data_IF_820768395929
#
_entry.id   IF_820768395929
#
_cell.length_a   1.000
_cell.length_b   1.000
_cell.length_c   1.000
_cell.angle_alpha   90.00
_cell.angle_beta   90.00
_cell.angle_gamma   90.00
#
_symmetry.space_group_name_H-M   'P 1'
#
loop_
_entity.id
_entity.type
_entity.pdbx_description
1 polymer ?
#
# COMPACT_ATOMS: atom_id res chain seq x y z
N UNK A 1 0.76 -5.85 -2.17
CA UNK A 1 1.28 -4.15 -2.06
C UNK A 1 1.75 -3.74 -0.54
N UNK A 2 0.81 -3.53 0.20
CA UNK A 2 1.57 -3.13 1.46
C UNK A 2 2.62 -4.07 2.39
N UNK A 3 2.11 -5.26 2.06
CA UNK A 3 3.32 -6.34 2.52
C UNK A 3 4.48 -6.54 2.12
N UNK A 4 4.35 -6.08 0.70
CA UNK A 4 5.79 -5.84 -0.35
C UNK A 4 6.87 -4.68 0.15
N UNK A 5 5.99 -3.65 0.08
CA UNK A 5 6.23 -2.11 0.19
C UNK A 5 7.37 -2.50 1.75
N UNK A 6 6.68 -3.33 2.72
CA UNK A 6 6.97 -3.12 4.24
C UNK A 6 8.11 -4.30 4.24
N UNK A 7 7.83 -5.49 3.65
CA UNK A 7 9.35 -5.72 3.38
C UNK A 7 10.52 -6.01 3.02
N UNK A 8 10.10 -5.11 1.64
CA UNK A 8 11.58 -4.34 1.09
C UNK A 8 11.92 -3.36 1.55
N UNK A 9 11.27 -2.61 2.64
CA UNK A 9 11.38 -1.35 3.47
C UNK A 9 12.36 -2.30 4.59
N UNK A 10 12.36 -2.98 5.44
CA UNK A 10 13.10 -4.17 6.13
C UNK A 10 14.25 -4.40 5.91
N UNK A 11 13.89 -5.22 4.32
CA UNK A 11 14.77 -5.52 4.23
C UNK A 11 16.32 -4.93 3.44
N UNK A 12 15.68 -3.67 2.95
CA UNK A 12 17.02 -1.98 2.76
C UNK A 12 17.45 -1.47 4.11
N UNK A 13 17.03 -2.01 5.16
CA UNK A 13 17.16 -1.31 6.37
C UNK A 13 16.69 0.33 6.44
N UNK A 14 15.76 0.69 5.49
CA UNK A 14 15.01 1.94 5.36
C UNK A 14 13.84 1.93 6.54
N UNK A 15 13.07 1.44 7.21
CA UNK A 15 12.25 0.79 8.86
C UNK A 15 13.17 0.27 9.38
N UNK A 16 13.68 0.75 10.64
CA UNK A 16 14.40 0.07 11.74
C UNK A 16 13.68 -0.68 12.45
N UNK A 17 14.08 -2.18 12.48
CA UNK A 17 13.22 -2.96 13.41
C UNK A 17 12.67 -2.72 14.56
N UNK A 18 12.84 -1.72 15.12
CA UNK A 18 12.29 -0.90 16.54
C UNK A 18 11.13 0.20 16.06
N UNK A 19 10.72 0.81 14.98
CA UNK A 19 9.78 1.55 14.59
C UNK A 19 8.21 0.52 13.69
N UNK A 20 7.74 0.62 13.82
CA UNK A 20 6.34 0.40 13.30
C UNK A 20 6.22 0.48 11.84
N UNK A 21 5.82 -0.95 11.27
CA UNK A 21 4.74 -1.10 9.98
C UNK A 21 4.30 0.11 9.34
N UNK A 22 4.56 0.33 7.83
CA UNK A 22 4.03 1.37 7.82
C UNK A 22 2.31 1.05 7.21
N UNK A 23 1.08 1.29 7.44
CA UNK A 23 -0.59 0.61 7.06
C UNK A 23 -0.60 0.81 5.19
N UNK A 24 -1.42 0.61 5.20
CA UNK A 24 -2.06 0.72 3.60
C UNK A 24 -2.34 1.88 3.26
N UNK A 25 -2.63 2.83 4.63
CA UNK A 25 -3.16 3.68 3.91
C UNK A 25 -1.82 4.89 3.66
N UNK A 26 -1.00 4.83 4.74
CA UNK A 26 0.70 5.35 4.70
C UNK A 26 0.69 5.28 3.45
N UNK A 27 1.00 4.03 2.81
CA UNK A 27 1.74 3.76 1.56
C UNK A 27 0.72 4.28 0.42
N UNK A 28 -0.24 4.30 0.33
CA UNK A 28 -1.48 4.72 -0.70
C UNK A 28 -1.41 6.53 -0.79
N UNK A 29 -1.03 6.82 0.15
CA UNK A 29 -0.94 8.55 0.34
C UNK A 29 -0.88 9.16 -1.13
N UNK A 30 -1.65 10.02 -1.66
CA UNK A 30 -1.16 10.73 -3.21
C UNK A 30 -0.97 9.40 -3.93
N UNK A 31 -1.30 8.30 -3.91
CA UNK A 31 -0.90 7.20 -4.88
C UNK A 31 -1.83 7.32 -6.23
N UNK A 32 -1.76 8.03 -7.35
CA UNK A 32 -2.51 7.21 -8.57
C UNK A 32 -2.04 6.05 -9.31
N UNK A 33 -2.99 5.28 -9.23
CA UNK A 33 -3.47 3.88 -9.81
C UNK A 33 -4.49 3.89 -10.79
N UNK A 34 -4.23 3.33 -12.07
CA UNK A 34 -4.78 2.38 -13.13
C UNK A 34 -5.03 1.01 -13.03
N UNK A 35 -6.18 0.31 -12.75
CA UNK A 35 -6.03 -1.31 -12.59
C UNK A 35 -7.25 -1.25 -13.40
N UNK A 36 -6.70 -1.88 -14.65
CA UNK A 36 -7.37 -2.72 -15.84
C UNK A 36 -6.95 -4.52 -15.85
N UNK A 37 -8.59 -4.87 -15.91
CA UNK A 37 -8.34 -6.57 -16.00
C UNK A 37 -9.31 -6.74 -16.87
N UNK A 38 -9.36 -7.82 -17.50
CA UNK A 38 -10.21 -8.64 -18.80
C UNK A 38 -10.21 -10.22 -18.35
N UNK A 39 -11.25 -10.24 -18.52
CA UNK A 39 -11.81 -11.08 -17.82
C UNK A 39 -13.29 -12.13 -18.48
N UNK A 40 -12.73 -13.37 -18.91
CA UNK A 40 -14.23 -13.99 -19.90
C UNK A 40 -15.39 -13.92 -19.35
N UNK A 41 -15.87 -14.11 -18.13
CA UNK A 41 -16.83 -14.09 -17.28
C UNK A 41 -16.81 -13.17 -16.53
N UNK A 42 -17.05 -12.08 -16.15
CA UNK A 42 -16.95 -11.12 -15.34
C UNK A 42 -18.55 -11.04 -14.62
N UNK A 43 -18.39 -11.43 -13.03
CA UNK A 43 -19.36 -11.47 -11.93
C UNK A 43 -19.57 -9.90 -11.62
N UNK A 44 -21.03 -9.52 -11.28
CA UNK A 44 -20.66 -8.15 -10.50
C UNK A 44 -21.62 -7.72 -9.26
N UNK A 45 -21.54 -7.16 -8.55
CA UNK A 45 -22.39 -7.03 -7.53
C UNK A 45 -23.47 -5.85 -8.31
N UNK A 46 -24.64 -6.38 -8.29
CA UNK A 46 -25.70 -5.01 -9.06
C UNK A 46 -25.28 -4.71 -10.44
N UNK A 47 -26.35 -3.88 -10.61
CA UNK A 47 -26.79 -4.04 -12.19
C UNK A 47 -25.49 -2.62 -12.34
N UNK A 48 -25.49 -1.50 -11.53
CA UNK A 48 -24.76 -0.58 -11.81
C UNK A 48 -22.80 -1.01 -11.53
N UNK A 49 -22.67 -2.48 -11.84
CA UNK A 49 -20.89 -3.24 -11.85
C UNK A 49 -20.35 -2.33 -11.03
N UNK A 50 -20.81 -1.54 -9.84
CA UNK A 50 -19.54 -0.84 -8.97
C UNK A 50 -18.66 -1.78 -7.83
N UNK A 51 -18.72 -3.12 -7.86
CA UNK A 51 -18.08 -4.26 -7.36
C UNK A 51 -17.69 -5.31 -7.67
N UNK A 52 -16.42 -6.02 -8.78
CA UNK A 52 -16.56 -7.01 -9.09
C UNK A 52 -16.57 -8.36 -8.12
N UNK A 53 -17.32 -8.96 -8.54
CA UNK A 53 -17.44 -10.64 -7.77
C UNK A 53 -16.97 -11.48 -7.65
N UNK A 54 -15.70 -11.25 -8.61
CA UNK A 54 -14.65 -12.54 -9.06
C UNK A 54 -13.52 -12.98 -7.87
N UNK A 55 -13.97 -13.54 -7.21
CA UNK A 55 -13.05 -13.59 -5.96
C UNK A 55 -11.78 -13.96 -6.01
N UNK A 56 -11.27 -14.57 -7.80
CA UNK A 56 -10.33 -15.07 -7.78
C UNK A 56 -9.50 -14.09 -8.30
N UNK A 57 -9.89 -13.33 -9.13
CA UNK A 57 -9.48 -12.04 -9.66
C UNK A 57 -8.13 -11.24 -8.70
N UNK A 58 -8.84 -11.54 -7.98
CA UNK A 58 -7.93 -10.69 -6.49
C UNK A 58 -6.49 -11.09 -6.48
N UNK A 59 -6.50 -12.86 -6.30
CA UNK A 59 -5.75 -13.51 -5.98
C UNK A 59 -4.60 -13.34 -7.72
N UNK A 60 -5.25 -13.71 -8.81
CA UNK A 60 -4.46 -13.37 -10.06
C UNK A 60 -3.51 -11.99 -9.61
N UNK A 61 -4.21 -11.06 -9.87
CA UNK A 61 -3.91 -9.14 -9.87
C UNK A 61 -3.02 -9.06 -8.75
N UNK A 62 -2.99 -9.57 -7.20
CA UNK A 62 -2.23 -9.11 -5.71
C UNK A 62 -0.45 -10.38 -6.42
N UNK A 63 -0.92 -11.42 -7.04
CA UNK A 63 0.92 -12.08 -7.73
C UNK A 63 1.10 -11.34 -8.46
N UNK A 64 0.65 -10.71 -9.39
CA UNK A 64 1.28 -9.93 -10.80
C UNK A 64 1.75 -8.81 -10.03
N UNK A 65 0.81 -8.30 -9.58
CA UNK A 65 1.28 -6.90 -8.96
C UNK A 65 2.50 -7.19 -8.15
N UNK A 66 2.76 -7.89 -7.28
CA UNK A 66 3.88 -9.10 -6.10
C UNK A 66 4.80 -8.92 -6.94
N UNK A 67 5.24 -9.51 -7.99
CA UNK A 67 5.85 -9.65 -8.69
C UNK A 67 7.05 -8.61 -9.60
N UNK A 68 5.95 -8.13 -10.18
CA UNK A 68 5.85 -6.70 -11.08
C UNK A 68 6.63 -5.45 -10.17
N UNK A 69 5.93 -5.25 -9.34
CA UNK A 69 6.58 -4.11 -8.28
C UNK A 69 7.55 -4.36 -7.52
N UNK A 70 7.32 -5.65 -7.03
CA UNK A 70 8.69 -6.29 -5.96
C UNK A 70 10.16 -6.21 -7.30
N UNK A 71 9.73 -6.84 -8.68
CA UNK A 71 11.16 -6.38 -9.48
C UNK A 71 11.54 -4.86 -9.55
N UNK A 72 10.49 -4.25 -9.58
CA UNK A 72 10.65 -2.53 -10.23
C UNK A 72 11.28 -2.40 -9.00
N UNK A 73 10.99 -2.64 -7.67
CA UNK A 73 11.35 -1.98 -6.17
C UNK A 73 13.23 -2.08 -6.22
N UNK A 74 13.46 -3.58 -7.08
CA UNK A 74 14.68 -3.75 -6.38
C UNK A 74 15.59 -3.45 -8.09
N UNK A 75 15.13 -2.88 -9.55
CA UNK A 75 15.82 -2.28 -10.17
C UNK A 75 16.01 -0.82 -9.87
N UNK A 76 14.81 -0.25 -9.13
CA UNK A 76 15.36 1.12 -9.14
C UNK A 76 15.45 1.22 -7.42
N UNK A 77 16.51 1.21 -7.08
CA UNK A 77 16.64 1.42 -5.30
C UNK A 77 16.48 2.91 -4.81
N UNK A 78 16.82 3.97 -5.52
CA UNK A 78 16.61 5.35 -5.04
C UNK A 78 15.31 5.72 -5.31
N UNK A 79 14.41 5.78 -6.23
CA UNK A 79 13.09 5.91 -6.19
C UNK A 79 12.16 5.20 -5.28
N UNK A 80 12.57 3.82 -5.24
CA UNK A 80 11.95 3.31 -3.87
C UNK A 80 12.05 3.75 -2.55
N UNK A 81 13.05 4.17 -2.32
CA UNK A 81 13.35 4.84 -1.12
C UNK A 81 12.63 5.66 -0.95
N UNK A 82 12.35 6.43 -1.92
CA UNK A 82 12.23 7.76 -1.70
C UNK A 82 10.35 7.64 -1.90
N UNK A 83 9.78 6.94 -2.30
CA UNK A 83 8.57 6.46 -2.15
C UNK A 83 8.16 6.24 -0.79
N UNK A 84 9.09 5.09 0.01
CA UNK A 84 8.95 4.73 0.94
C UNK A 84 8.85 5.91 2.34
N UNK A 85 10.27 6.94 1.93
CA UNK A 85 10.30 7.66 2.69
C UNK A 85 8.79 8.70 2.55
N UNK A 86 8.21 9.36 1.74
CA UNK A 86 7.10 10.11 1.39
C UNK A 86 5.96 8.78 2.18
N UNK A 87 6.01 7.64 2.68
CA UNK A 87 5.07 6.56 3.26
C UNK A 87 5.38 6.79 5.31
N UNK A 88 6.75 6.73 4.98
CA UNK A 88 7.36 7.19 6.41
C UNK A 88 6.45 8.59 7.08
N UNK A 89 6.77 9.84 6.15
CA UNK A 89 6.50 10.96 6.47
C UNK A 89 4.60 11.50 6.28
N UNK A 90 4.11 10.36 5.96
CA UNK A 90 2.76 10.38 6.28
C UNK A 90 2.14 9.56 7.52
N UNK A 91 3.05 8.31 7.65
CA UNK A 91 2.74 7.45 8.81
C UNK A 91 3.36 8.75 10.20
N UNK A 92 4.12 9.44 10.34
CA UNK A 92 4.78 10.26 10.69
C UNK A 92 3.02 11.24 11.44
N UNK A 93 2.82 12.02 10.00
CA UNK A 93 1.69 13.11 10.22
C UNK A 93 0.58 12.50 10.60
N UNK A 94 0.31 10.92 10.33
CA UNK A 94 -1.03 10.47 11.19
C UNK A 94 -1.01 10.24 12.52
N UNK A 95 -0.04 9.51 12.88
CA UNK A 95 0.51 9.59 14.57
C UNK A 95 0.64 10.52 15.34
N UNK A 96 1.06 11.85 14.93
CA UNK A 96 1.64 13.02 15.38
C UNK A 96 0.01 13.88 15.41
N UNK A 97 -0.75 13.10 14.46
CA UNK A 97 -2.65 13.72 14.57
C UNK A 97 -2.83 13.29 15.55
N UNK A 98 -2.92 11.39 15.62
CA UNK A 98 -3.57 10.41 16.80
C UNK A 98 -3.22 11.17 18.12
N UNK A 99 -2.06 11.28 18.58
CA UNK A 99 -1.26 12.02 20.01
C UNK A 99 -1.83 13.29 20.17
N UNK A 100 -2.57 14.10 19.26
CA UNK A 100 -2.68 15.55 19.36
C UNK A 100 -4.30 14.97 19.90
N UNK A 101 -5.24 14.66 19.24
CA UNK A 101 -6.57 14.24 19.66
C UNK A 101 -7.01 13.52 20.53
N UNK A 102 -5.81 12.60 20.83
CA UNK A 102 -5.99 11.90 22.63
C UNK A 102 -5.56 12.85 23.57
N UNK A 103 -4.62 13.70 23.37
CA UNK A 103 -4.13 14.80 24.46
C UNK A 103 -5.26 15.65 24.78
N UNK A 104 -5.95 15.91 23.84
CA UNK A 104 -7.20 16.70 23.90
C UNK A 104 -8.23 16.29 24.36
N UNK A 105 -9.07 14.92 24.58
CA UNK A 105 -9.50 14.03 25.23
C UNK A 105 -9.54 13.90 26.56
N UNK A 106 -8.02 13.45 26.74
CA UNK A 106 -7.30 13.69 28.19
C UNK A 106 -7.48 15.29 29.53
N UNK A 107 -7.94 16.09 28.59
CA UNK A 107 -8.12 17.56 29.28
C UNK A 107 -9.68 17.57 29.40
#
# INVERSE_FOLDING_TARGET
MTSLINRYAREKNIIKEKDDNLTGDDIREGLTAVISVKLAEPQFEGQTKTKLGNSEVKGFVQRVVTDGLGDWLERNPGPARDVIRKAISAAQARMAARKARDNARRK
#
